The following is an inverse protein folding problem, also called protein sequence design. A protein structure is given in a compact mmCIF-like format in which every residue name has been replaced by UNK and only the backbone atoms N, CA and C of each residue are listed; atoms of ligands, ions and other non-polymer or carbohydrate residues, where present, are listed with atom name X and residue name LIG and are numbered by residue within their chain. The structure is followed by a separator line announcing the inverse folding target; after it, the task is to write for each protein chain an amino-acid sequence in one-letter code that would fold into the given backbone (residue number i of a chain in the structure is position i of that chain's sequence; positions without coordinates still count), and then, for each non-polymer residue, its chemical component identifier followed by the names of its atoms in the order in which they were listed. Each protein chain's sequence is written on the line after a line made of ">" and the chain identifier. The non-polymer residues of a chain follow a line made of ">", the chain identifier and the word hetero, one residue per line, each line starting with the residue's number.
data_IF_302372736773
#
_entry.id   IF_302372736773
#
_cell.length_a   1.000
_cell.length_b   1.000
_cell.length_c   1.000
_cell.angle_alpha   90.00
_cell.angle_beta   90.00
_cell.angle_gamma   90.00
#
_symmetry.space_group_name_H-M   'P 1'
#
loop_
_entity.id
_entity.type
_entity.pdbx_description
1 polymer ?
#
# COMPACT_ATOMS: atom_id res chain seq x y z
N UNK A 1 19.49 42.65 14.25
CA UNK A 1 19.42 43.48 15.47
C UNK A 1 18.63 42.80 16.01
N UNK A 2 17.19 42.60 16.12
CA UNK A 2 16.38 41.76 16.72
C UNK A 2 16.55 40.33 16.90
N UNK A 3 17.47 39.93 16.08
CA UNK A 3 17.85 38.07 16.84
C UNK A 3 18.72 38.00 17.92
N UNK A 4 19.47 38.96 18.32
CA UNK A 4 20.48 39.36 19.55
C UNK A 4 19.34 39.49 20.56
N UNK A 5 18.55 40.17 21.08
CA UNK A 5 17.65 40.57 21.90
C UNK A 5 16.92 39.49 22.45
N UNK A 6 16.42 38.16 21.62
CA UNK A 6 15.69 37.15 21.63
C UNK A 6 16.26 36.26 21.87
N UNK A 7 17.88 36.29 22.52
CA UNK A 7 18.26 35.06 22.97
C UNK A 7 18.95 35.60 24.31
N UNK A 8 18.71 36.90 24.85
CA UNK A 8 18.87 37.54 26.07
C UNK A 8 17.43 37.07 26.90
N UNK A 9 16.47 36.63 26.57
CA UNK A 9 15.04 36.64 27.52
C UNK A 9 14.70 35.48 26.73
N UNK A 10 14.47 34.21 27.42
CA UNK A 10 13.92 33.10 26.97
C UNK A 10 12.93 32.79 27.09
N UNK A 11 12.30 33.40 26.11
CA UNK A 11 10.77 33.87 25.49
C UNK A 11 10.40 32.55 24.23
N UNK A 12 10.68 31.40 24.65
CA UNK A 12 10.42 30.71 23.73
C UNK A 12 8.45 30.74 23.67
N UNK A 13 7.72 31.77 23.27
CA UNK A 13 6.68 31.70 22.69
C UNK A 13 5.80 30.91 22.01
N UNK A 14 5.06 30.23 22.56
CA UNK A 14 4.45 28.85 22.04
C UNK A 14 3.17 29.33 20.57
N UNK A 15 3.10 30.50 20.04
CA UNK A 15 2.73 31.22 19.44
C UNK A 15 3.83 31.08 17.90
N UNK A 16 5.16 31.18 18.08
CA UNK A 16 5.90 30.82 17.03
C UNK A 16 6.07 29.55 16.13
N UNK A 17 5.74 28.80 17.12
CA UNK A 17 5.85 27.26 16.73
C UNK A 17 4.74 27.08 15.84
N UNK A 18 3.50 27.76 15.94
CA UNK A 18 2.06 27.90 15.27
C UNK A 18 2.13 28.62 13.79
N UNK A 19 3.08 29.50 13.99
CA UNK A 19 3.22 30.31 12.85
C UNK A 19 4.24 29.76 11.77
N UNK A 20 5.62 28.87 12.55
CA UNK A 20 5.85 28.24 11.81
C UNK A 20 5.39 26.57 11.14
N UNK A 21 4.68 26.04 11.99
CA UNK A 21 3.83 25.21 11.59
C UNK A 21 2.96 25.55 10.65
N UNK A 22 2.01 26.61 10.57
CA UNK A 22 0.86 26.89 9.39
C UNK A 22 1.68 27.70 7.69
N UNK A 23 3.13 28.10 8.15
CA UNK A 23 3.97 28.35 7.42
C UNK A 23 4.77 27.10 6.18
N UNK A 24 4.92 26.19 7.18
CA UNK A 24 5.21 24.85 6.67
C UNK A 24 4.20 23.89 6.17
N UNK A 25 3.05 23.85 6.98
CA UNK A 25 2.05 23.20 5.96
C UNK A 25 1.73 23.73 4.95
N UNK A 26 1.71 24.95 4.79
CA UNK A 26 1.52 26.49 3.44
C UNK A 26 2.63 25.43 2.81
N UNK A 27 4.09 25.02 2.53
CA UNK A 27 5.02 24.76 2.17
C UNK A 27 5.04 23.31 1.18
N UNK A 28 4.12 22.58 2.22
CA UNK A 28 3.86 21.05 2.03
C UNK A 28 2.51 21.18 1.17
N UNK A 29 1.80 21.65 1.82
CA UNK A 29 0.24 21.77 0.76
C UNK A 29 0.41 22.10 -0.62
N UNK A 30 1.24 23.06 -0.91
CA UNK A 30 1.51 23.73 -2.28
C UNK A 30 2.28 22.96 -3.21
N UNK A 31 3.12 21.98 -3.39
CA UNK A 31 3.39 20.99 -4.41
C UNK A 31 2.55 19.41 -4.11
N UNK A 32 1.68 19.36 -2.99
CA UNK A 32 0.55 18.22 -2.93
C UNK A 32 -0.29 18.63 -3.75
N UNK A 33 -1.23 20.07 -3.87
CA UNK A 33 -1.99 20.45 -4.71
C UNK A 33 -1.27 20.98 -5.98
N UNK A 34 -0.32 21.62 -6.26
CA UNK A 34 0.26 21.05 -8.17
C UNK A 34 0.24 20.10 -8.24
N UNK A 35 0.88 19.23 -7.33
CA UNK A 35 0.04 17.65 -7.93
C UNK A 35 -0.72 17.19 -7.67
N UNK A 36 -2.02 17.38 -6.93
CA UNK A 36 -3.01 17.78 -7.52
C UNK A 36 -4.05 18.26 -8.69
N UNK A 37 -3.42 19.64 -9.36
CA UNK A 37 -3.47 20.19 -10.14
C UNK A 37 -3.80 19.35 -11.37
N UNK A 38 -2.60 18.96 -12.11
CA UNK A 38 -2.17 17.97 -13.16
C UNK A 38 -3.22 16.54 -13.28
N UNK A 39 -3.15 15.96 -11.83
CA UNK A 39 -3.68 14.44 -11.66
C UNK A 39 -5.10 14.90 -11.32
N UNK A 40 -6.08 15.42 -10.92
CA UNK A 40 -7.28 15.78 -11.26
C UNK A 40 -7.73 16.11 -12.69
N UNK A 41 -7.03 16.46 -13.34
CA UNK A 41 -7.58 16.22 -15.32
C UNK A 41 -7.96 14.64 -15.52
N UNK A 42 -8.98 14.91 -14.47
CA UNK A 42 -9.69 13.61 -14.20
C UNK A 42 -10.87 13.15 -15.86
N UNK A 43 -10.12 11.88 -16.69
CA UNK A 43 -10.85 10.92 -16.97
C UNK A 43 -11.79 9.79 -16.16
N UNK A 44 -12.83 10.72 -15.44
CA UNK A 44 -13.24 9.87 -14.21
C UNK A 44 -14.48 8.81 -14.93
N UNK A 45 -14.60 7.41 -14.66
CA UNK A 45 -15.65 6.97 -15.11
C UNK A 45 -15.48 7.19 -16.43
N UNK A 46 -15.12 7.78 -17.66
CA UNK A 46 -15.09 7.93 -18.95
C UNK A 46 -14.57 6.89 -19.33
N UNK A 47 -13.70 5.74 -19.45
CA UNK A 47 -13.88 4.35 -19.66
C UNK A 47 -14.85 3.26 -19.26
N UNK A 48 -15.10 3.34 -18.24
CA UNK A 48 -16.80 2.81 -17.63
C UNK A 48 -17.77 3.20 -18.48
N UNK A 49 -17.82 4.22 -18.59
CA UNK A 49 -19.26 4.74 -19.03
C UNK A 49 -19.17 4.21 -20.15
N UNK A 50 -17.94 4.60 -21.23
CA UNK A 50 -18.04 4.31 -22.40
C UNK A 50 -18.11 2.40 -22.76
N UNK A 51 -17.75 1.50 -22.13
CA UNK A 51 -17.35 -0.04 -22.28
C UNK A 51 -19.09 -0.04 -21.73
N UNK A 52 -19.92 0.42 -20.14
CA UNK A 52 -21.31 0.55 -20.52
C UNK A 52 -22.31 0.60 -21.58
N UNK A 53 -21.77 2.04 -22.24
CA UNK A 53 -22.62 2.17 -23.39
C UNK A 53 -22.22 0.82 -24.52
N UNK A 54 -21.14 0.07 -24.55
CA UNK A 54 -20.92 -0.79 -25.29
C UNK A 54 -21.58 -1.94 -24.81
N UNK A 55 -22.19 -1.93 -23.72
CA UNK A 55 -23.27 -3.36 -23.06
C UNK A 55 -21.80 -4.25 -22.38
N UNK A 56 -20.86 -3.69 -22.10
CA UNK A 56 -20.12 -4.35 -21.38
C UNK A 56 -20.26 -4.29 -19.86
N UNK A 57 -20.47 -5.48 -19.30
CA UNK A 57 -20.98 -6.02 -17.33
C UNK A 57 -20.03 -6.72 -16.90
N UNK A 58 -20.00 -6.38 -15.80
CA UNK A 58 -19.21 -7.82 -15.08
C UNK A 58 -19.84 -9.34 -15.45
N UNK A 59 -18.58 -9.54 -15.57
CA UNK A 59 -18.89 -11.40 -16.04
C UNK A 59 -17.87 -12.29 -14.80
N UNK A 60 -16.50 -11.82 -14.22
CA UNK A 60 -15.75 -12.94 -13.79
C UNK A 60 -15.88 -12.41 -12.16
N UNK A 61 -15.54 -12.91 -10.94
CA UNK A 61 -15.19 -12.32 -10.14
C UNK A 61 -13.79 -11.50 -9.98
N UNK A 62 -12.98 -10.22 -9.87
CA UNK A 62 -11.69 -9.23 -10.28
C UNK A 62 -11.28 -9.30 -8.64
N UNK A 63 -10.17 -9.78 -8.41
CA UNK A 63 -9.07 -9.65 -7.29
C UNK A 63 -7.90 -8.67 -8.00
N UNK A 64 -8.41 -7.50 -7.11
CA UNK A 64 -6.65 -6.46 -7.34
C UNK A 64 -5.88 -6.76 -6.23
N UNK A 65 -4.45 -7.24 -6.73
CA UNK A 65 -3.31 -7.59 -6.63
C UNK A 65 -2.17 -6.25 -6.42
N UNK A 66 -2.27 -5.38 -5.37
CA UNK A 66 -1.33 -4.04 -5.32
C UNK A 66 0.18 -4.75 -5.31
N UNK A 67 1.11 -3.63 -5.26
CA UNK A 67 2.43 -3.61 -5.36
C UNK A 67 2.88 -2.91 -3.88
N UNK A 68 4.29 -3.12 -4.16
CA UNK A 68 4.83 -2.65 -2.87
C UNK A 68 4.04 -1.35 -2.36
N UNK A 69 4.28 -0.68 -1.24
CA UNK A 69 4.52 0.28 -0.82
C UNK A 69 2.78 0.99 -1.07
N UNK A 70 1.91 -0.16 -1.85
CA UNK A 70 0.40 0.19 -2.12
C UNK A 70 -0.27 0.58 -1.63
N UNK A 71 -0.36 -0.80 -0.38
CA UNK A 71 -0.87 -0.80 0.62
C UNK A 71 -1.43 -0.35 1.79
N UNK A 72 -2.43 0.44 2.09
CA UNK A 72 -2.09 1.33 3.63
C UNK A 72 -2.10 0.07 4.91
N UNK A 73 -0.82 0.15 5.21
CA UNK A 73 -0.85 -0.44 7.00
C UNK A 73 -0.97 0.41 7.82
N UNK A 74 -1.64 -0.69 9.02
CA UNK A 74 -2.69 0.03 9.92
C UNK A 74 -1.84 -0.79 11.10
N UNK A 75 -1.55 0.34 12.51
CA UNK A 75 -1.03 -0.08 13.86
C UNK A 75 -2.69 -1.24 14.34
N UNK A 76 -1.71 -2.04 14.70
CA UNK A 76 -2.47 -3.21 15.61
C UNK A 76 -1.95 -3.26 17.14
N UNK A 77 -0.91 -2.42 17.48
CA UNK A 77 -0.62 -2.40 18.81
C UNK A 77 -1.42 -1.95 19.76
N UNK A 78 -1.07 -2.79 20.95
CA UNK A 78 -1.83 -2.73 22.63
C UNK A 78 -0.69 -2.35 23.53
N UNK A 79 0.21 -2.56 23.38
CA UNK A 79 1.71 -1.83 24.13
C UNK A 79 1.41 -0.30 24.42
N UNK A 80 1.80 0.10 25.59
CA UNK A 80 1.73 1.24 26.10
C UNK A 80 1.79 2.59 25.36
N UNK A 81 3.11 2.52 24.87
CA UNK A 81 3.57 3.36 23.69
C UNK A 81 3.24 3.55 22.37
N UNK A 82 2.64 2.63 21.81
CA UNK A 82 2.04 2.77 20.68
C UNK A 82 0.55 2.30 20.63
N UNK A 83 -0.43 1.98 21.95
CA UNK A 83 -1.61 2.13 21.69
C UNK A 83 -2.37 3.73 21.24
N UNK A 84 -2.06 4.43 21.21
CA UNK A 84 -2.47 5.85 20.52
C UNK A 84 -2.59 5.52 18.89
N UNK A 85 -2.14 4.84 18.32
CA UNK A 85 -2.03 4.84 16.81
C UNK A 85 -2.91 3.29 16.90
N UNK A 86 -3.79 2.42 17.76
CA UNK A 86 -4.52 1.54 16.93
C UNK A 86 -5.35 1.89 16.25
N UNK A 87 -5.52 0.64 15.49
CA UNK A 87 -6.37 1.05 14.26
C UNK A 87 -6.08 2.18 13.26
N UNK A 88 -5.02 2.74 13.67
CA UNK A 88 -4.81 4.30 12.57
C UNK A 88 -3.51 3.56 11.34
N UNK A 89 -3.87 4.33 10.24
CA UNK A 89 -2.68 3.81 8.99
C UNK A 89 -1.34 4.51 9.59
N UNK A 90 -0.34 4.03 9.79
CA UNK A 90 0.58 4.49 9.70
C UNK A 90 1.60 4.86 8.42
N UNK A 91 1.00 3.97 7.19
CA UNK A 91 1.50 4.42 5.88
C UNK A 91 0.12 4.27 4.98
N UNK A 92 0.46 5.95 4.96
CA UNK A 92 -0.60 6.16 3.31
C UNK A 92 -1.67 6.29 4.21
N UNK A 93 -1.67 7.50 4.82
CA UNK A 93 -2.64 8.95 5.55
C UNK A 93 -2.13 9.63 6.15
N UNK A 94 -2.77 11.19 6.34
CA UNK A 94 -2.42 11.95 6.84
C UNK A 94 -2.01 11.85 8.55
N UNK A 95 -2.35 10.89 9.23
CA UNK A 95 -1.65 9.81 10.18
C UNK A 95 -0.83 9.74 10.06
N UNK A 96 -0.14 8.93 9.32
CA UNK A 96 1.55 8.72 9.02
C UNK A 96 2.01 10.01 8.81
N UNK A 97 1.76 11.05 8.07
CA UNK A 97 2.43 12.71 8.47
C UNK A 97 2.39 12.94 9.77
N UNK A 98 1.44 13.27 10.80
CA UNK A 98 1.19 13.21 12.08
C UNK A 98 2.17 12.59 12.53
N UNK A 99 2.55 11.26 12.46
CA UNK A 99 3.65 10.39 13.19
C UNK A 99 5.12 10.53 13.07
N UNK A 100 5.24 10.54 11.41
CA UNK A 100 6.43 11.42 11.35
C UNK A 100 7.33 12.59 12.12
N UNK A 101 5.78 13.62 11.95
CA UNK A 101 6.31 14.56 12.23
C UNK A 101 6.78 14.90 13.85
N UNK A 102 5.60 14.50 14.57
CA UNK A 102 5.82 14.56 16.09
C UNK A 102 6.57 12.97 16.87
N UNK A 103 6.72 12.16 16.25
CA UNK A 103 7.03 10.65 16.83
C UNK A 103 8.00 10.00 15.78
N UNK A 104 8.68 10.60 15.01
CA UNK A 104 9.52 10.17 13.77
C UNK A 104 10.20 8.45 14.40
N UNK A 105 10.75 8.77 15.11
CA UNK A 105 11.59 6.95 15.66
C UNK A 105 10.71 6.43 16.07
N UNK A 106 9.56 6.52 17.24
CA UNK A 106 8.48 5.37 17.01
C UNK A 106 7.89 5.23 15.94
N UNK A 107 7.88 5.78 14.84
CA UNK A 107 6.89 5.78 13.75
C UNK A 107 7.90 4.75 12.73
N UNK A 108 9.01 5.25 12.31
CA UNK A 108 10.33 4.10 12.45
C UNK A 108 10.26 2.95 12.88
N UNK A 109 10.62 2.73 14.49
CA UNK A 109 10.42 1.32 15.00
C UNK A 109 9.38 0.63 14.39
N UNK A 110 7.96 1.26 14.81
CA UNK A 110 6.56 0.44 14.43
C UNK A 110 6.39 -0.11 12.48
N UNK A 111 7.37 0.70 11.97
CA UNK A 111 7.38 0.25 10.72
C UNK A 111 8.84 -0.47 9.99
N UNK A 112 9.72 -0.81 10.68
CA UNK A 112 10.81 -1.67 10.22
C UNK A 112 10.45 -2.77 10.82
N UNK A 113 11.03 -4.11 10.89
CA UNK A 113 10.81 -5.32 10.84
C UNK A 113 11.87 -5.71 11.25
N UNK A 114 11.67 -6.61 12.46
CA UNK A 114 13.08 -7.23 13.20
C UNK A 114 14.06 -8.06 12.16
N UNK A 115 15.38 -7.60 12.42
CA UNK A 115 16.43 -8.20 11.56
C UNK A 115 16.62 -9.66 11.47
N UNK A 116 16.26 -10.62 12.50
CA UNK A 116 16.50 -11.69 12.94
C UNK A 116 15.71 -12.20 12.48
N UNK A 117 14.51 -11.95 12.66
CA UNK A 117 13.07 -12.93 12.48
C UNK A 117 12.09 -12.71 10.74
N UNK A 118 12.34 -11.02 10.90
CA UNK A 118 11.90 -10.81 9.40
C UNK A 118 10.42 -10.39 9.92
N UNK A 119 9.72 -10.38 11.33
CA UNK A 119 8.60 -10.18 11.54
C UNK A 119 8.68 -8.74 12.39
N UNK A 120 7.81 -8.09 12.62
CA UNK A 120 6.45 -7.25 13.63
C UNK A 120 8.23 -7.05 14.67
N UNK A 121 8.84 -6.13 15.07
CA UNK A 121 9.18 -5.85 16.41
C UNK A 121 8.88 -5.87 17.33
N UNK A 122 9.30 -6.20 18.72
CA UNK A 122 8.29 -6.31 19.95
C UNK A 122 7.71 -4.89 20.41
N UNK A 123 6.62 -5.38 21.02
CA UNK A 123 5.42 -4.11 21.03
C UNK A 123 5.10 -3.69 20.03
N UNK A 124 5.17 -3.64 18.58
CA UNK A 124 4.69 -3.30 17.76
C UNK A 124 3.98 -4.10 16.76
N UNK A 125 2.82 -3.94 16.14
CA UNK A 125 1.82 -4.97 15.47
C UNK A 125 1.48 -4.21 14.27
N UNK A 126 1.81 -4.03 12.71
CA UNK A 126 0.98 -3.95 11.86
C UNK A 126 0.34 -4.88 10.87
N UNK A 127 -0.49 -4.47 10.59
CA UNK A 127 -1.50 -5.20 9.56
C UNK A 127 -1.26 -4.62 8.38
N UNK A 128 -1.84 -4.98 7.32
CA UNK A 128 -2.34 -4.45 6.10
C UNK A 128 -3.92 -4.21 6.42
N UNK A 129 -4.28 -3.37 5.76
CA UNK A 129 -5.62 -2.62 5.85
C UNK A 129 -6.16 -3.33 4.58
N UNK A 130 -7.50 -3.66 4.91
CA UNK A 130 -8.32 -4.49 4.45
C UNK A 130 -9.60 -3.53 3.76
N UNK A 131 -9.90 -4.42 2.46
CA UNK A 131 -11.03 -3.68 1.67
C UNK A 131 -10.61 -2.75 0.56
N UNK A 132 -11.44 -2.76 -0.23
CA UNK A 132 -10.96 -1.62 -1.64
C UNK A 132 -10.66 0.09 -1.38
N UNK A 133 -10.36 0.15 0.13
CA UNK A 133 -10.51 1.58 0.09
C UNK A 133 -8.75 1.48 1.06
N UNK A 134 -7.96 0.55 1.01
CA UNK A 134 -6.90 0.17 1.49
C UNK A 134 -5.60 0.74 0.72
N UNK A 135 -6.37 0.01 -0.84
CA UNK A 135 -5.05 1.32 -1.48
C UNK A 135 -5.90 1.30 -3.07
N UNK A 136 -6.96 2.22 -2.76
CA UNK A 136 -7.69 3.20 -4.01
C UNK A 136 -7.28 4.71 -3.51
N UNK A 137 -6.69 5.46 -2.46
CA UNK A 137 -5.84 6.36 -2.37
C UNK A 137 -4.81 6.46 -0.94
N UNK A 138 -3.77 6.39 -1.87
CA UNK A 138 -2.81 6.33 -0.36
C UNK A 138 -2.50 8.37 0.48
N UNK A 139 -2.81 9.24 -0.33
CA UNK A 139 -3.12 10.59 0.23
C UNK A 139 -4.35 11.59 -0.85
N UNK A 140 -4.77 12.26 -0.08
CA UNK A 140 -5.64 13.75 -0.74
C UNK A 140 -4.57 13.67 -1.72
N UNK A 141 -5.61 13.80 -3.09
CA UNK A 141 -4.79 14.15 -4.07
C UNK A 141 -3.83 12.60 -4.98
N UNK A 142 -3.68 11.61 -4.57
CA UNK A 142 -2.59 10.68 -4.98
C UNK A 142 -4.01 9.54 -4.85
N UNK A 143 -4.19 8.64 -6.29
CA UNK A 143 -4.87 7.52 -6.40
C UNK A 143 -3.70 6.38 -6.48
N UNK A 144 -4.22 4.52 -6.17
CA UNK A 144 -3.12 3.65 -6.91
C UNK A 144 -4.41 2.78 -7.28
N UNK A 145 -5.49 2.58 -6.91
CA UNK A 145 -6.68 2.06 -7.68
C UNK A 145 -8.20 2.71 -7.58
N UNK A 146 -8.13 3.74 -7.09
CA UNK A 146 -9.58 4.67 -7.04
C UNK A 146 -9.91 4.88 -8.56
N UNK A 147 -8.91 4.72 -9.79
CA UNK A 147 -9.42 5.03 -10.51
C UNK A 147 -9.61 3.76 -11.62
N UNK A 148 -9.42 2.81 -11.32
CA UNK A 148 -9.66 1.70 -11.81
C UNK A 148 -11.05 1.06 -11.12
N UNK A 149 -11.17 1.23 -10.31
CA UNK A 149 -12.57 0.81 -9.24
C UNK A 149 -13.63 1.80 -9.62
N UNK A 150 -14.12 2.88 -9.45
CA UNK A 150 -14.75 4.33 -10.77
C UNK A 150 -14.64 3.58 -11.90
N UNK A 151 -14.08 3.27 -12.78
CA UNK A 151 -14.34 2.45 -13.83
C UNK A 151 -14.91 1.37 -14.04
N UNK A 152 -14.54 0.00 -13.29
CA UNK A 152 -14.77 -0.74 -13.33
C UNK A 152 -16.46 -0.95 -12.47
N UNK A 153 -16.93 -0.20 -11.69
CA UNK A 153 -18.31 0.47 -10.83
C UNK A 153 -19.46 0.53 -12.12
N UNK A 154 -18.82 1.10 -13.22
CA UNK A 154 -19.78 1.62 -14.11
C UNK A 154 -19.90 0.41 -14.79
N UNK A 155 -19.26 -0.93 -15.10
CA UNK A 155 -19.82 -1.55 -15.58
C UNK A 155 -20.28 -2.89 -14.14
N UNK A 156 -20.94 -2.49 -13.06
CA UNK A 156 -21.45 -3.25 -12.18
C UNK A 156 -20.75 -4.03 -11.11
N UNK A 157 -19.49 -3.76 -11.26
CA UNK A 157 -18.46 -4.64 -10.29
C UNK A 157 -18.77 -3.09 -8.89
N UNK A 158 -18.54 -4.25 -7.77
CA UNK A 158 -18.86 -3.52 -6.51
C UNK A 158 -18.38 -4.94 -5.16
N UNK A 159 -18.26 -4.31 -4.05
CA UNK A 159 -17.72 -5.09 -2.88
C UNK A 159 -18.09 -6.81 -3.08
N UNK A 160 -19.18 -7.43 -3.89
CA UNK A 160 -19.48 -8.50 -4.21
C UNK A 160 -19.01 -9.02 -4.44
N UNK A 161 -18.17 -8.93 -6.05
CA UNK A 161 -17.37 -9.30 -6.90
C UNK A 161 -16.13 -8.96 -7.22
N UNK A 162 -15.79 -7.14 -6.25
CA UNK A 162 -14.07 -7.03 -6.88
C UNK A 162 -14.13 -7.05 -5.32
N UNK A 163 -12.47 -7.55 -5.41
CA UNK A 163 -11.84 -7.22 -3.54
C UNK A 163 -10.64 -6.87 -4.19
N UNK A 164 -9.66 -6.52 -3.06
CA UNK A 164 -8.50 -5.90 -3.17
C UNK A 164 -7.71 -7.14 -2.14
N UNK A 165 -6.92 -8.24 -2.74
CA UNK A 165 -5.93 -8.84 -1.72
C UNK A 165 -4.95 -8.21 -1.06
N UNK A 166 -5.25 -7.45 -0.16
CA UNK A 166 -4.31 -6.17 0.71
C UNK A 166 -3.37 -7.55 1.13
N UNK A 167 -2.05 -7.07 1.27
CA UNK A 167 -0.81 -7.48 2.03
C UNK A 167 0.10 -6.54 2.14
N UNK A 168 0.94 -6.91 3.35
CA UNK A 168 2.36 -6.53 4.19
C UNK A 168 3.30 -6.50 3.50
N UNK A 169 3.45 -5.46 2.30
CA UNK A 169 4.68 -5.45 1.11
C UNK A 169 5.91 -5.20 1.79
N UNK A 170 6.11 -5.13 3.22
CA UNK A 170 7.22 -5.03 3.75
C UNK A 170 7.67 -6.41 4.08
N UNK A 171 6.73 -7.79 4.38
CA UNK A 171 7.33 -9.01 4.89
C UNK A 171 8.06 -9.67 3.24
N UNK A 172 8.23 -10.68 3.91
CA UNK A 172 9.04 -11.73 2.57
C UNK A 172 7.87 -12.27 2.68
N UNK A 173 8.01 -13.24 1.07
CA UNK A 173 6.03 -14.08 1.13
C UNK A 173 6.31 -15.62 1.44
N UNK A 174 7.57 -16.18 2.47
CA UNK A 174 7.37 -17.15 3.61
C UNK A 174 6.38 -16.49 4.99
N UNK A 175 7.16 -15.34 5.49
CA UNK A 175 6.66 -14.52 6.46
C UNK A 175 5.25 -14.11 6.45
N UNK A 176 4.92 -13.55 5.21
CA UNK A 176 3.59 -13.34 5.11
C UNK A 176 2.47 -14.60 5.63
N UNK A 177 2.72 -15.90 5.18
CA UNK A 177 2.28 -17.24 5.01
C UNK A 177 2.31 -17.57 7.07
N UNK A 178 3.45 -17.57 7.65
CA UNK A 178 3.67 -17.52 8.90
C UNK A 178 2.62 -16.78 9.54
N UNK A 179 3.01 -15.72 9.55
CA UNK A 179 2.43 -14.37 10.39
C UNK A 179 1.03 -14.22 10.09
N UNK A 180 0.42 -14.42 8.78
CA UNK A 180 -0.87 -13.73 7.96
C UNK A 180 -1.87 -14.75 7.86
N UNK A 181 -1.00 -16.54 7.24
CA UNK A 181 -1.53 -17.05 6.79
C UNK A 181 -2.45 -16.62 5.34
N UNK A 182 -1.65 -15.78 4.45
CA UNK A 182 -2.12 -14.85 3.34
C UNK A 182 -2.66 -15.77 2.07
N UNK A 183 -1.54 -16.71 1.59
CA UNK A 183 -1.27 -17.43 0.64
C UNK A 183 -2.33 -18.72 0.93
N UNK A 184 -2.75 -19.27 2.15
CA UNK A 184 -3.72 -20.18 2.43
C UNK A 184 -4.99 -19.76 2.98
N UNK A 185 -5.35 -18.12 2.85
CA UNK A 185 -6.42 -17.62 3.14
C UNK A 185 -6.53 -17.13 1.42
N UNK A 186 -6.18 -16.90 0.25
CA UNK A 186 -6.66 -16.60 -1.01
C UNK A 186 -7.29 -17.49 -1.66
N UNK A 187 -7.10 -19.12 -1.59
CA UNK A 187 -7.76 -19.81 -2.43
C UNK A 187 -9.48 -19.81 -1.75
N UNK A 188 -9.64 -19.27 -0.30
CA UNK A 188 -10.92 -19.13 0.54
C UNK A 188 -11.64 -18.15 0.12
N UNK A 189 -10.91 -17.28 0.10
CA UNK A 189 -11.01 -15.72 -0.63
C UNK A 189 -11.97 -15.58 -2.01
N UNK A 190 -11.31 -16.42 -2.45
CA UNK A 190 -11.59 -16.96 -3.76
C UNK A 190 -12.88 -17.61 -4.07
N UNK A 191 -13.03 -18.42 -3.11
CA UNK A 191 -13.68 -19.30 -3.49
C UNK A 191 -14.99 -19.01 -2.67
N UNK A 192 -15.32 -17.90 -2.09
CA UNK A 192 -16.00 -16.85 -1.21
C UNK A 192 -17.04 -15.97 -2.34
N UNK A 193 -16.26 -15.93 -3.65
CA UNK A 193 -16.32 -14.48 -4.33
C UNK A 193 -17.14 -15.26 -5.73
N UNK A 194 -17.54 -16.75 -5.80
CA UNK A 194 -18.07 -17.34 -7.01
C UNK A 194 -19.30 -17.27 -6.75
N UNK A 195 -20.25 -17.36 -5.50
CA UNK A 195 -21.71 -17.48 -5.12
C UNK A 195 -21.99 -16.13 -5.13
N UNK A 196 -21.30 -15.85 -5.06
CA UNK A 196 -21.56 -13.86 -5.36
C UNK A 196 -21.52 -13.67 -7.17
N UNK A 197 -20.67 -14.49 -7.85
CA UNK A 197 -20.37 -13.87 -8.97
C UNK A 197 -21.54 -13.59 -10.29
N UNK A 198 -21.97 -12.61 -11.17
CA UNK A 198 -22.82 -11.84 -11.56
C UNK A 198 -23.93 -13.07 -12.56
N UNK A 199 -22.98 -14.26 -13.42
CA UNK A 199 -23.63 -14.75 -13.92
C UNK A 199 -22.68 -16.47 -13.27
N UNK A 200 -22.87 -16.72 -12.14
CA UNK A 200 -22.58 -18.01 -11.70
C UNK A 200 -20.97 -18.78 -12.30
N UNK A 201 -20.32 -17.74 -12.30
CA UNK A 201 -18.84 -18.33 -12.74
C UNK A 201 -17.77 -18.40 -11.76
N UNK A 202 -17.40 -19.76 -11.71
CA UNK A 202 -16.54 -20.38 -10.79
C UNK A 202 -15.12 -20.16 -10.92
N UNK A 203 -14.68 -18.77 -11.90
CA UNK A 203 -13.77 -18.62 -11.81
C UNK A 203 -13.34 -17.12 -11.74
N UNK A 204 -11.76 -16.28 -10.68
CA UNK A 204 -11.98 -15.58 -10.76
C UNK A 204 -10.96 -14.56 -12.29
N UNK A 205 -10.51 -13.59 -12.06
CA UNK A 205 -9.48 -12.73 -12.82
C UNK A 205 -9.00 -11.90 -11.58
N UNK A 206 -7.28 -11.74 -11.72
CA UNK A 206 -6.12 -11.27 -11.19
C UNK A 206 -5.85 -10.34 -11.66
N UNK A 207 -5.90 -8.92 -11.30
CA UNK A 207 -5.37 -7.88 -11.77
C UNK A 207 -4.19 -7.59 -10.95
N UNK A 208 -2.93 -6.97 -10.99
CA UNK A 208 -1.50 -7.08 -10.36
C UNK A 208 -1.17 -5.54 -10.89
N UNK A 209 -0.89 -4.92 -10.34
CA UNK A 209 0.00 -3.60 -10.38
C UNK A 209 1.59 -4.05 -9.76
N UNK A 210 2.22 -4.12 -10.81
CA UNK A 210 3.66 -3.76 -10.36
C UNK A 210 4.82 -5.19 -9.41
N UNK A 211 4.48 -4.84 -8.64
CA UNK A 211 5.47 -6.06 -7.50
C UNK A 211 4.31 -7.23 -7.83
N UNK A 212 3.02 -6.58 -7.30
CA UNK A 212 1.99 -7.34 -6.84
C UNK A 212 1.83 -8.66 -7.87
N UNK A 213 2.89 -9.04 -9.39
CA UNK A 213 2.55 -10.33 -9.58
C UNK A 213 3.38 -11.45 -9.22
N UNK A 214 4.29 -10.55 -8.60
CA UNK A 214 5.02 -11.34 -8.03
C UNK A 214 4.28 -12.57 -6.80
N UNK A 215 3.37 -11.88 -5.91
CA UNK A 215 2.80 -12.41 -4.69
C UNK A 215 1.87 -12.95 -5.76
N UNK A 216 0.92 -12.87 -6.93
CA UNK A 216 0.03 -14.03 -7.64
C UNK A 216 0.54 -14.74 -7.65
N UNK A 217 2.01 -15.08 -8.70
CA UNK A 217 2.76 -16.09 -9.00
C UNK A 217 2.99 -17.16 -8.18
N UNK A 218 3.41 -16.52 -6.45
CA UNK A 218 4.22 -17.52 -5.79
C UNK A 218 2.37 -17.63 -4.97
N UNK A 219 1.69 -16.85 -4.76
CA UNK A 219 0.55 -17.82 -4.51
C UNK A 219 -0.40 -18.56 -4.90
N UNK A 220 -0.09 -18.27 -6.66
CA UNK A 220 -0.59 -19.43 -7.46
C UNK A 220 0.09 -20.95 -7.17
N UNK A 221 1.18 -20.77 -7.56
CA UNK A 221 2.05 -21.97 -6.97
C UNK A 221 2.41 -22.91 -5.44
N UNK A 222 2.10 -21.53 -5.00
CA UNK A 222 1.72 -22.34 -3.44
C UNK A 222 0.36 -22.93 -3.12
N UNK A 223 -0.53 -23.06 -3.66
CA UNK A 223 -1.73 -23.39 -3.86
C UNK A 223 -1.75 -24.44 -4.84
N UNK A 224 -1.28 -24.84 -5.50
CA UNK A 224 -0.75 -25.97 -6.21
C UNK A 224 0.01 -27.26 -5.72
N UNK A 225 0.88 -26.51 -5.08
CA UNK A 225 2.05 -26.99 -3.58
C UNK A 225 1.61 -28.28 -2.64
N UNK A 226 1.82 -29.85 -2.97
CA UNK A 226 2.16 -30.40 -1.63
C UNK A 226 2.92 -29.89 -0.94
N UNK A 227 1.82 -30.04 0.66
CA UNK A 227 2.62 -29.91 1.54
C UNK A 227 2.31 -28.19 1.70
N UNK A 228 1.86 -27.22 0.87
CA UNK A 228 1.37 -26.34 1.22
C UNK A 228 -0.23 -25.56 1.37
N UNK A 229 -0.67 -25.58 0.17
CA UNK A 229 -1.79 -25.03 -0.69
C UNK A 229 -2.62 -26.22 -0.45
N UNK A 230 -2.34 -27.71 -0.99
CA UNK A 230 -2.84 -28.72 -1.57
C UNK A 230 -3.57 -28.45 -2.36
N UNK A 231 -3.79 -27.81 -3.27
CA UNK A 231 -4.82 -27.81 -3.96
C UNK A 231 -5.30 -28.53 -5.19
N UNK A 232 -3.70 -29.02 -5.78
CA UNK A 232 -3.87 -30.27 -6.55
C UNK A 232 -3.30 -29.11 -7.65
N UNK A 233 -2.69 -30.06 -9.17
CA UNK A 233 -1.97 -29.61 -9.97
C UNK A 233 -2.92 -28.80 -11.00
N UNK A 234 -4.26 -29.11 -10.92
CA UNK A 234 -5.13 -28.03 -11.79
C UNK A 234 -6.16 -27.19 -11.07
N UNK A 235 -5.83 -26.92 -10.02
CA UNK A 235 -6.11 -25.64 -9.20
C UNK A 235 -6.75 -24.50 -9.83
N UNK A 236 -5.61 -23.87 -10.47
CA UNK A 236 -5.31 -22.83 -11.50
C UNK A 236 -5.95 -22.85 -12.37
N UNK A 237 -6.30 -23.94 -12.99
CA UNK A 237 -7.14 -24.10 -14.00
C UNK A 237 -8.68 -23.87 -14.18
N UNK A 238 -8.90 -24.52 -12.78
CA UNK A 238 -10.34 -24.92 -12.52
C UNK A 238 -10.59 -23.20 -11.92
N UNK A 239 -9.49 -22.36 -11.09
CA UNK A 239 -10.17 -21.48 -10.58
C UNK A 239 -10.12 -19.73 -11.18
N UNK A 240 -8.89 -19.45 -12.02
CA UNK A 240 -8.44 -18.58 -12.62
C UNK A 240 -9.04 -18.51 -14.13
N UNK A 241 -9.74 -17.24 -14.58
CA UNK A 241 -9.88 -17.53 -15.80
C UNK A 241 -8.78 -16.59 -16.51
N UNK A 242 -7.85 -15.53 -16.23
CA UNK A 242 -6.73 -14.88 -16.61
C UNK A 242 -6.12 -14.21 -15.33
N UNK A 243 -4.82 -13.41 -16.17
CA UNK A 243 -4.25 -13.05 -15.04
C UNK A 243 -3.77 -11.69 -15.77
N UNK A 244 -3.57 -10.20 -15.34
CA UNK A 244 -3.54 -9.60 -16.04
C UNK A 244 -2.47 -8.32 -15.30
N UNK A 245 -1.46 -8.30 -15.72
CA UNK A 245 -0.31 -7.52 -15.22
C UNK A 245 0.22 -6.15 -16.17
N UNK A 246 0.06 -5.35 -14.85
CA UNK A 246 -0.20 -3.99 -15.24
C UNK A 246 1.16 -3.31 -14.60
N UNK A 247 2.06 -3.27 -16.05
CA UNK A 247 3.13 -2.28 -15.61
C UNK A 247 4.33 -3.25 -14.45
N UNK A 248 4.28 -4.42 -14.91
CA UNK A 248 4.98 -5.63 -13.85
C UNK A 248 6.46 -6.08 -14.56
N UNK A 249 7.79 -5.28 -14.51
CA UNK A 249 8.95 -6.33 -14.81
C UNK A 249 9.20 -7.92 -14.68
N UNK A 250 8.43 -8.32 -15.65
CA UNK A 250 9.12 -10.22 -15.29
C UNK A 250 10.46 -10.55 -14.95
N UNK A 251 11.63 -9.48 -14.98
CA UNK A 251 12.65 -9.70 -13.89
C UNK A 251 13.46 -8.55 -13.44
N UNK A 252 14.02 -8.80 -12.01
CA UNK A 252 14.50 -8.35 -10.91
C UNK A 252 15.16 -6.82 -11.26
N UNK A 253 14.66 -6.02 -11.22
CA UNK A 253 15.30 -4.56 -10.63
C UNK A 253 15.49 -4.00 -9.71
N UNK A 254 15.51 -4.50 -8.19
CA UNK A 254 15.56 -4.47 -6.97
C UNK A 254 16.80 -4.53 -6.53
N UNK A 255 17.91 -4.82 -7.21
CA UNK A 255 19.27 -4.93 -7.00
C UNK A 255 19.88 -3.09 -6.49
N UNK A 256 19.11 -2.45 -7.73
CA UNK A 256 19.89 -1.16 -7.48
C UNK A 256 19.53 -0.48 -6.62
N UNK A 257 18.21 -0.52 -5.90
CA UNK A 257 17.74 -0.01 -4.81
C UNK A 257 18.06 -0.65 -3.80
N UNK A 258 18.78 -1.50 -3.20
CA UNK A 258 19.57 -2.36 -2.32
C UNK A 258 20.52 -1.18 -1.72
N UNK A 259 21.27 -1.65 -3.08
CA UNK A 259 22.53 -1.31 -2.79
C UNK A 259 22.91 0.17 -3.44
N UNK A 260 22.07 1.13 -3.61
CA UNK A 260 22.25 2.68 -3.77
C UNK A 260 21.62 3.32 -2.79
N UNK A 261 20.02 2.92 -2.19
CA UNK A 261 19.29 4.14 -1.47
C UNK A 261 18.64 4.94 -2.39
N UNK A 262 19.38 5.09 -3.78
CA UNK A 262 18.93 5.70 -4.70
C UNK A 262 17.02 5.31 -5.46
N UNK A 263 16.37 6.06 -4.73
CA UNK A 263 14.91 5.74 -4.91
C UNK A 263 14.36 6.32 -6.11
N UNK A 264 14.95 6.52 -7.15
CA UNK A 264 14.70 7.49 -8.83
C UNK A 264 14.09 6.29 -9.24
N UNK A 265 14.35 5.22 -9.39
CA UNK A 265 14.01 4.26 -10.93
C UNK A 265 13.80 2.83 -10.12
N UNK A 266 13.91 2.36 -8.96
CA UNK A 266 13.81 0.80 -8.55
C UNK A 266 12.75 0.42 -7.45
N UNK A 267 12.44 1.53 -6.45
CA UNK A 267 11.17 2.03 -5.87
C UNK A 267 10.61 2.96 -5.95
N UNK A 268 10.20 3.38 -7.43
CA UNK A 268 9.21 4.58 -7.51
C UNK A 268 7.98 4.41 -6.20
N UNK A 269 8.46 4.95 -5.28
CA UNK A 269 8.16 5.41 -4.23
C UNK A 269 7.13 6.64 -4.60
N UNK A 270 6.38 6.69 -4.93
CA UNK A 270 5.23 7.89 -5.79
C UNK A 270 6.11 9.38 -5.11
N UNK A 271 6.16 9.61 -6.22
CA UNK A 271 6.78 11.26 -6.17
C UNK A 271 6.36 12.00 -4.41
N UNK A 272 5.34 11.81 -4.09
CA UNK A 272 4.79 12.27 -2.97
C UNK A 272 5.16 12.11 -2.13
N UNK A 273 5.24 10.22 -1.71
CA UNK A 273 5.64 9.49 -0.55
C UNK A 273 7.35 9.64 -0.36
N UNK A 274 8.11 9.64 -1.85
CA UNK A 274 9.29 9.72 -2.04
C UNK A 274 9.64 11.54 -1.38
N UNK A 275 8.89 12.60 -1.88
CA UNK A 275 9.19 13.67 -1.26
C UNK A 275 8.69 13.62 0.55
N UNK A 276 7.94 13.20 0.87
CA UNK A 276 7.32 13.16 2.94
C UNK A 276 8.57 12.34 3.00
N UNK A 277 9.39 11.32 2.64
CA UNK A 277 10.53 10.40 2.90
C UNK A 277 11.51 11.20 3.17
N UNK A 278 11.68 11.87 1.81
CA UNK A 278 13.24 12.78 1.60
C UNK A 278 13.13 14.16 2.66
N UNK A 279 12.40 14.97 2.86
CA UNK A 279 12.23 15.89 3.45
C UNK A 279 12.10 16.10 4.77
N UNK A 280 11.70 14.84 4.99
CA UNK A 280 11.93 13.96 6.99
C UNK A 280 12.60 13.12 6.99
N UNK A 281 13.24 12.60 6.50
CA UNK A 281 14.05 11.54 6.70
C UNK A 281 15.62 11.90 5.91
N UNK A 282 16.40 11.35 6.85
CA UNK A 282 17.84 11.45 6.45
C UNK A 282 18.04 10.58 5.26
N UNK A 283 19.18 10.69 4.48
CA UNK A 283 19.44 9.22 3.49
C UNK A 283 19.88 7.90 4.46
N UNK A 284 20.72 7.83 5.75
CA UNK A 284 20.74 6.85 6.42
C UNK A 284 19.02 6.48 7.17
N UNK A 285 18.05 7.54 7.20
CA UNK A 285 17.31 6.54 7.87
C UNK A 285 16.16 5.87 7.14
N UNK A 286 16.20 6.12 6.04
CA UNK A 286 15.56 5.39 4.61
C UNK A 286 16.33 4.37 4.38
N UNK A 287 17.65 4.19 4.12
CA UNK A 287 18.49 2.95 4.24
C UNK A 287 18.21 2.17 5.31
N UNK A 288 17.99 2.62 6.42
CA UNK A 288 17.61 1.88 7.32
C UNK A 288 16.20 0.59 7.34
N UNK A 289 14.83 1.93 6.87
CA UNK A 289 14.23 1.24 7.04
C UNK A 289 14.05 0.42 5.39
N UNK A 290 14.51 0.73 4.70
CA UNK A 290 14.62 -0.50 3.13
C UNK A 290 15.45 -1.19 3.33
N UNK A 291 16.34 -1.56 4.19
CA UNK A 291 17.09 -3.27 4.60
C UNK A 291 16.58 -3.72 5.30
N UNK A 292 15.63 -3.36 5.92
CA UNK A 292 14.19 -3.71 7.06
C UNK A 292 13.38 -4.75 6.54
N UNK A 293 13.34 -4.33 5.60
CA UNK A 293 11.78 -4.93 4.64
C UNK A 293 12.13 -5.70 3.19
N UNK A 294 11.85 -6.68 3.68
CA UNK A 294 12.24 -7.91 2.92
C UNK A 294 11.80 -8.25 1.87
N UNK A 295 10.04 -7.72 1.62
CA UNK A 295 9.30 -7.68 0.29
C UNK A 295 9.25 -6.74 -0.79
N UNK A 296 10.85 -6.24 -1.08
CA UNK A 296 11.05 -5.76 -2.42
C UNK A 296 12.00 -6.36 -2.98
#
# INVERSE_FOLDING_TARGET
>A
HLSMLLEEYDLSLPMMKNLTFVFEWRQLAEPLLEGAKTWTQTRDFKVGAAAAEKGLQAKYPVVLVPGIVSTGLESWSTSPEYRQYFRKRLWGTTTMIRAVLTERDKWMAALMLDPETGLDPPGAKVRAAQGLDAASTFIPGYWIWAKVIENLACINYDTNNLELAAYDWRLSYYNLEVRDGYFSRLPVCLQSLVPLSPWGQSRSVFFSKREGRKVVLVGLKWVEAEGFGDGGPTWVEDHIESFVNVAGPLLPKAMTAFLSGEMKDTVEVNPAGSYVLEKFFSRKDRARLFRSWAGG
#
